data_IF_224016398671
#
_entry.id   IF_224016398671
#
_cell.length_a   1.000
_cell.length_b   1.000
_cell.length_c   1.000
_cell.angle_alpha   90.00
_cell.angle_beta   90.00
_cell.angle_gamma   90.00
#
_symmetry.space_group_name_H-M   'P 1'
#
loop_
_entity.id
_entity.type
_entity.pdbx_description
1 polymer ?
#
# COMPACT_ATOMS: atom_id res chain seq x y z
N UNK A 1 -5.00 -21.73 -31.13
CA UNK A 1 -5.01 -20.77 -30.62
C UNK A 1 -5.03 -21.23 -29.19
N UNK A 2 -3.47 -20.62 -28.62
CA UNK A 2 -3.17 -20.89 -27.47
C UNK A 2 -3.89 -19.80 -26.56
N UNK A 3 -5.00 -20.17 -25.87
CA UNK A 3 -5.73 -19.09 -24.85
C UNK A 3 -4.44 -19.25 -23.41
N UNK A 4 -4.29 -17.69 -23.70
CA UNK A 4 -3.23 -17.33 -22.56
C UNK A 4 -3.44 -17.45 -20.91
N UNK A 5 -2.89 -17.89 -20.44
CA UNK A 5 -3.83 -17.94 -18.82
C UNK A 5 -3.20 -16.64 -17.72
N UNK A 6 -3.88 -16.19 -17.54
CA UNK A 6 -4.02 -14.65 -16.41
C UNK A 6 -4.16 -15.24 -14.86
N UNK A 7 -3.11 -14.57 -14.13
CA UNK A 7 -2.69 -14.41 -12.74
C UNK A 7 -2.95 -13.27 -12.27
N UNK A 8 -4.18 -12.58 -11.40
CA UNK A 8 -4.43 -11.89 -10.96
C UNK A 8 -3.53 -11.57 -9.06
N UNK A 9 -2.60 -11.27 -9.01
CA UNK A 9 -1.79 -10.86 -7.42
C UNK A 9 -2.61 -9.50 -7.55
N UNK A 10 -2.83 -9.38 -5.70
CA UNK A 10 -3.30 -8.03 -5.28
C UNK A 10 -2.16 -8.18 -3.89
N UNK A 11 -1.78 -6.67 -4.04
CA UNK A 11 -0.54 -6.23 -3.14
C UNK A 11 -0.86 -5.26 -2.16
N UNK A 12 -0.79 -5.58 -0.85
CA UNK A 12 -1.22 -4.55 -0.18
C UNK A 12 -0.28 -4.57 0.89
N UNK A 13 1.13 -3.06 0.35
CA UNK A 13 2.15 -3.33 1.79
C UNK A 13 1.74 -2.44 2.96
N UNK A 14 2.58 -2.77 3.73
CA UNK A 14 2.54 -1.88 5.16
C UNK A 14 3.19 -0.94 5.03
N UNK A 15 2.52 0.72 5.14
CA UNK A 15 3.49 1.71 5.38
C UNK A 15 3.62 1.99 6.81
N UNK A 16 3.05 1.53 8.01
CA UNK A 16 3.26 2.50 8.94
C UNK A 16 3.49 4.13 9.54
N UNK A 17 3.23 4.31 8.69
CA UNK A 17 3.80 5.84 8.57
C UNK A 17 2.73 6.89 8.45
N UNK A 18 2.59 8.23 9.72
CA UNK A 18 1.22 8.73 9.55
C UNK A 18 1.21 9.42 8.63
N UNK A 19 -0.34 9.72 7.89
CA UNK A 19 -0.41 10.82 7.42
C UNK A 19 -0.18 11.87 7.27
N UNK A 20 0.01 12.55 8.13
CA UNK A 20 0.60 14.23 8.50
C UNK A 20 1.97 14.02 8.35
N UNK A 21 2.63 13.00 8.10
CA UNK A 21 4.27 13.08 7.92
C UNK A 21 4.87 13.12 6.35
N UNK A 22 4.72 14.00 5.71
CA UNK A 22 5.39 14.18 4.65
C UNK A 22 6.57 13.63 4.41
N UNK A 23 6.80 12.67 3.22
CA UNK A 23 8.15 11.95 2.76
C UNK A 23 8.84 12.91 2.54
N UNK A 24 9.94 12.92 2.05
CA UNK A 24 11.24 13.32 1.13
C UNK A 24 11.25 12.66 0.03
N UNK A 25 11.61 13.55 -1.23
CA UNK A 25 12.24 13.14 -2.54
C UNK A 25 13.20 11.40 -2.50
N UNK A 26 12.96 10.47 -2.58
CA UNK A 26 13.72 9.03 -2.88
C UNK A 26 13.23 8.45 -1.17
N UNK A 27 12.69 8.53 -0.63
CA UNK A 27 12.46 7.42 0.76
C UNK A 27 11.56 6.56 0.49
N UNK A 28 11.98 5.50 1.13
CA UNK A 28 11.16 4.29 1.01
C UNK A 28 9.59 4.51 1.56
N UNK A 29 9.16 4.23 0.42
CA UNK A 29 7.81 4.34 0.31
C UNK A 29 6.67 3.15 1.23
N UNK A 30 7.37 1.82 0.59
CA UNK A 30 7.25 0.51 1.77
C UNK A 30 8.78 -0.26 1.09
N UNK A 31 8.75 -1.56 1.95
CA UNK A 31 10.23 -1.74 1.49
C UNK A 31 9.40 -3.00 1.05
N UNK A 32 10.43 -4.01 0.82
CA UNK A 32 10.32 -5.02 -0.18
C UNK A 32 8.98 -5.70 0.47
N UNK A 33 8.05 -6.26 -0.44
CA UNK A 33 6.85 -7.20 -0.39
C UNK A 33 6.51 -8.19 -1.42
N UNK A 34 6.89 -9.46 -0.82
CA UNK A 34 6.72 -10.72 -0.78
C UNK A 34 5.21 -10.54 -2.28
N UNK A 35 5.19 -11.35 -3.03
CA UNK A 35 3.52 -11.87 -3.86
C UNK A 35 4.60 -13.43 -4.45
N UNK A 36 3.22 -13.55 -5.16
CA UNK A 36 3.13 -14.80 -6.04
C UNK A 36 3.06 -14.59 -7.28
N UNK A 37 3.57 -15.63 -8.32
CA UNK A 37 3.35 -15.88 -9.62
C UNK A 37 3.44 -17.01 -9.81
N UNK A 38 2.37 -17.28 -11.02
CA UNK A 38 2.51 -18.70 -11.87
C UNK A 38 4.33 -19.14 -11.90
N UNK A 39 4.82 -20.37 -11.61
CA UNK A 39 6.07 -20.30 -12.41
C UNK A 39 6.53 -20.81 -13.41
N UNK A 40 7.64 -19.95 -14.06
CA UNK A 40 8.14 -19.68 -15.25
C UNK A 40 8.04 -18.39 -15.53
N UNK A 41 8.62 -17.48 -16.83
CA UNK A 41 8.39 -16.27 -17.33
C UNK A 41 6.70 -15.99 -17.19
N UNK A 42 6.04 -14.51 -16.63
CA UNK A 42 5.27 -14.34 -16.29
C UNK A 42 5.26 -12.96 -16.76
N UNK A 43 4.34 -12.28 -18.08
CA UNK A 43 4.17 -10.73 -18.52
C UNK A 43 3.45 -10.24 -17.59
N UNK A 44 3.67 -9.41 -16.49
CA UNK A 44 3.43 -8.10 -16.34
C UNK A 44 2.43 -7.34 -17.27
N UNK A 45 0.98 -7.30 -17.40
CA UNK A 45 0.54 -6.60 -18.70
C UNK A 45 -0.48 -5.37 -18.16
N UNK A 46 -1.12 -5.84 -16.72
CA UNK A 46 -1.86 -4.62 -16.39
C UNK A 46 -1.54 -4.40 -14.94
N UNK A 47 -1.19 -3.34 -14.34
CA UNK A 47 -0.73 -2.59 -13.34
C UNK A 47 -2.32 -1.80 -12.81
N UNK A 48 -2.95 -2.02 -11.54
CA UNK A 48 -3.57 -0.96 -11.01
C UNK A 48 -3.38 -0.59 -9.75
N UNK A 49 -3.87 0.87 -9.50
CA UNK A 49 -2.97 1.17 -8.16
C UNK A 49 -4.29 2.02 -7.60
N UNK A 50 -4.77 1.58 -6.00
CA UNK A 50 -6.43 2.43 -5.53
C UNK A 50 -5.40 2.90 -4.16
N UNK A 51 -5.30 4.43 -4.38
CA UNK A 51 -5.07 5.11 -3.16
C UNK A 51 -6.06 5.49 -2.71
N UNK A 52 -5.77 6.15 -0.94
CA UNK A 52 -7.19 6.59 -0.45
C UNK A 52 -7.22 7.91 -0.84
N UNK A 53 -8.47 8.51 -0.67
CA UNK A 53 -8.68 10.51 -0.74
C UNK A 53 -8.67 10.47 0.81
N UNK A 54 -8.90 11.67 0.71
CA UNK A 54 -9.23 12.59 1.63
C UNK A 54 -11.17 12.55 2.19
N UNK A 55 -11.38 12.96 3.44
CA UNK A 55 -13.13 13.04 3.51
C UNK A 55 -13.89 14.19 2.50
N UNK A 56 -13.06 15.35 2.31
CA UNK A 56 -13.99 16.21 0.98
C UNK A 56 -12.76 16.00 -0.77
N UNK A 57 -11.70 15.81 -0.69
CA UNK A 57 -11.28 15.69 -1.94
C UNK A 57 -10.11 14.52 -2.08
N UNK A 58 -10.36 13.95 -3.01
CA UNK A 58 -9.25 13.07 -3.39
C UNK A 58 -8.06 13.78 -2.79
N UNK A 59 -7.55 12.70 -2.62
CA UNK A 59 -6.19 12.85 -1.89
C UNK A 59 -5.25 13.79 -3.40
N UNK A 60 -4.06 14.87 -3.16
CA UNK A 60 -3.00 14.26 -4.48
C UNK A 60 -2.74 13.34 -4.13
N UNK A 61 -2.21 12.57 -6.10
CA UNK A 61 -1.35 11.57 -5.89
C UNK A 61 -0.26 11.95 -5.66
N UNK A 62 0.44 10.55 -5.69
CA UNK A 62 1.26 10.79 -5.18
C UNK A 62 2.41 10.13 -6.38
N UNK A 63 3.29 10.48 -6.81
CA UNK A 63 4.44 9.96 -7.63
C UNK A 63 5.12 8.56 -7.15
N UNK A 64 5.56 7.74 -7.72
CA UNK A 64 6.27 6.68 -6.72
C UNK A 64 6.86 5.82 -8.30
N UNK A 65 8.13 5.37 -7.46
CA UNK A 65 8.55 4.24 -8.16
C UNK A 65 8.61 3.31 -7.80
N UNK A 66 7.80 1.86 -8.55
CA UNK A 66 7.95 0.64 -8.28
C UNK A 66 9.01 -0.12 -8.58
N UNK A 67 9.79 -0.87 -7.89
CA UNK A 67 10.70 -1.89 -8.04
C UNK A 67 10.33 -3.60 -8.36
N UNK A 68 10.36 -4.07 -8.98
CA UNK A 68 10.01 -5.41 -8.80
C UNK A 68 11.71 -5.98 -8.64
N UNK A 69 12.11 -7.07 -7.95
CA UNK A 69 12.91 -8.05 -7.59
C UNK A 69 12.54 -9.51 -7.41
N UNK A 70 13.88 -9.88 -7.57
CA UNK A 70 13.79 -11.33 -7.50
C UNK A 70 14.94 -11.96 -6.55
N UNK A 71 14.75 -13.25 -5.87
CA UNK A 71 15.90 -13.72 -5.22
C UNK A 71 16.91 -13.93 -6.01
N UNK A 72 18.08 -14.05 -5.59
CA UNK A 72 19.43 -14.42 -6.15
C UNK A 72 19.89 -16.06 -5.13
N UNK A 73 19.89 -17.10 -5.91
CA UNK A 73 20.47 -18.55 -4.92
C UNK A 73 19.94 -18.98 -3.68
N UNK A 74 17.86 -18.16 -3.52
CA UNK A 74 17.58 -18.57 -2.58
C UNK A 74 17.71 -17.00 -1.53
N UNK A 75 17.89 -16.76 -1.61
CA UNK A 75 18.56 -15.16 -0.77
C UNK A 75 17.25 -13.98 -1.69
N UNK A 76 16.04 -13.88 -0.66
CA UNK A 76 15.54 -12.72 -0.60
C UNK A 76 16.26 -11.32 -0.72
N UNK A 77 16.31 -10.12 -1.61
CA UNK A 77 16.30 -9.28 -1.37
C UNK A 77 16.58 -8.57 -0.62
N UNK A 78 17.84 -7.30 -0.08
CA UNK A 78 18.41 -6.77 1.31
C UNK A 78 16.74 -5.94 1.76
N UNK A 79 16.18 -5.51 2.82
CA UNK A 79 15.32 -4.68 2.90
C UNK A 79 16.08 -3.39 2.62
N UNK A 80 15.50 -2.25 2.18
CA UNK A 80 15.54 -0.98 1.91
C UNK A 80 15.71 0.15 2.88
N UNK A 81 14.97 -0.36 4.11
CA UNK A 81 14.91 0.86 5.12
C UNK A 81 13.48 0.48 5.43
N UNK A 82 13.55 1.45 6.68
CA UNK A 82 11.90 1.65 7.25
C UNK A 82 11.03 3.13 6.36
N UNK A 83 9.85 3.01 5.94
CA UNK A 83 9.09 3.44 5.72
C UNK A 83 9.06 5.32 6.11
N UNK A 84 9.51 6.22 5.36
CA UNK A 84 10.00 7.38 5.39
C UNK A 84 10.90 7.71 5.79
N UNK A 85 12.27 6.88 5.67
CA UNK A 85 13.22 7.12 5.52
C UNK A 85 14.19 7.22 4.32
N UNK A 86 14.91 7.53 4.29
CA UNK A 86 15.88 7.29 3.09
C UNK A 86 16.52 6.06 3.08
N UNK A 87 16.97 5.37 2.00
CA UNK A 87 17.40 4.37 1.54
C UNK A 87 18.80 4.09 2.50
N UNK A 88 19.00 3.09 2.96
CA UNK A 88 19.91 3.01 4.03
C UNK A 88 21.04 2.04 3.93
N UNK A 89 20.69 0.79 2.71
CA UNK A 89 21.48 0.29 1.92
C UNK A 89 21.80 0.63 0.89
N UNK A 90 23.42 0.18 0.33
CA UNK A 90 24.33 0.54 -0.93
C UNK A 90 23.31 -0.33 -2.16
N UNK A 91 22.42 0.38 -2.83
CA UNK A 91 21.78 -0.49 -3.85
C UNK A 91 22.48 -1.25 -5.30
N UNK A 92 23.71 -0.57 -5.28
CA UNK A 92 24.42 -1.32 -6.20
C UNK A 92 25.03 -2.57 -5.80
N UNK A 93 25.27 -3.22 -4.02
CA UNK A 93 25.49 -4.01 -3.61
C UNK A 93 24.99 -4.95 -3.13
N UNK A 94 23.43 -4.71 -2.56
CA UNK A 94 22.65 -4.91 -1.75
C UNK A 94 21.74 -5.37 -2.97
N UNK A 95 20.75 -4.89 -3.86
CA UNK A 95 20.15 -4.78 -4.49
C UNK A 95 20.23 -4.98 -6.13
N UNK A 96 21.37 -5.09 -6.86
CA UNK A 96 21.69 -5.01 -7.81
C UNK A 96 21.19 -6.06 -8.69
N UNK A 97 21.85 -7.74 -8.26
CA UNK A 97 21.14 -8.42 -8.84
C UNK A 97 19.84 -8.82 -8.29
N UNK A 98 18.94 -8.67 -7.98
CA UNK A 98 17.96 -8.76 -7.38
C UNK A 98 16.75 -8.45 -8.36
N UNK A 99 17.09 -7.11 -9.00
CA UNK A 99 16.10 -5.90 -9.20
C UNK A 99 15.78 -6.56 -11.19
N UNK A 100 14.54 -6.84 -11.25
CA UNK A 100 13.96 -7.31 -12.29
C UNK A 100 13.38 -6.41 -13.35
N UNK A 101 12.44 -5.38 -12.75
CA UNK A 101 11.97 -4.70 -13.57
C UNK A 101 11.60 -3.46 -12.33
N UNK A 102 11.36 -2.37 -13.26
CA UNK A 102 10.71 -0.87 -13.29
C UNK A 102 9.72 -0.49 -13.46
N UNK A 103 9.20 0.42 -12.71
CA UNK A 103 7.89 1.63 -13.26
C UNK A 103 7.92 2.43 -12.67
N UNK A 104 7.87 3.70 -13.02
CA UNK A 104 7.44 4.73 -12.54
C UNK A 104 5.60 4.92 -13.05
N UNK A 105 5.55 5.58 -11.71
CA UNK A 105 3.49 5.94 -11.88
C UNK A 105 3.84 7.43 -11.36
N UNK A 106 3.34 8.37 -12.31
CA UNK A 106 2.84 9.51 -12.29
C UNK A 106 1.56 9.64 -11.81
N UNK A 107 1.59 10.60 -10.85
CA UNK A 107 0.14 11.24 -9.96
C UNK A 107 -1.05 12.03 -11.29
N UNK A 108 0.10 12.72 -12.09
CA UNK A 108 -0.75 13.63 -13.53
C UNK A 108 -1.68 12.89 -14.20
N UNK A 109 -1.60 11.19 -13.78
CA UNK A 109 -2.10 10.68 -15.11
C UNK A 109 -3.42 9.42 -13.86
N UNK A 110 -3.46 10.10 -12.69
CA UNK A 110 -4.63 9.10 -12.05
C UNK A 110 -5.86 9.84 -12.25
N UNK A 111 -6.79 8.77 -12.12
CA UNK A 111 -8.47 9.19 -12.35
C UNK A 111 -8.32 9.58 -11.20
N UNK A 112 -9.30 11.00 -10.93
CA UNK A 112 -9.52 11.49 -9.67
C UNK A 112 -11.15 11.21 -9.82
N UNK A 113 -11.63 10.34 -8.65
CA UNK A 113 -13.64 10.08 -9.21
C UNK A 113 -13.94 10.96 -8.12
N UNK A 114 -14.88 11.98 -8.68
CA UNK A 114 -15.50 12.83 -7.32
C UNK A 114 -16.78 12.26 -6.79
N UNK A 115 -17.19 10.99 -7.35
CA UNK A 115 -17.63 10.01 -7.28
C UNK A 115 -17.66 8.88 -6.40
N UNK A 116 -16.57 8.41 -6.34
CA UNK A 116 -15.68 7.78 -5.61
C UNK A 116 -15.08 8.51 -4.48
N UNK A 117 -15.43 8.96 -3.74
CA UNK A 117 -15.05 10.23 -3.28
C UNK A 117 -13.79 10.15 -2.36
N UNK A 118 -13.17 8.77 -2.28
CA UNK A 118 -12.52 8.61 -0.98
C UNK A 118 -11.00 8.09 -1.94
N UNK A 119 -11.04 8.04 -3.07
CA UNK A 119 -9.62 7.17 -3.84
C UNK A 119 -9.58 7.39 -5.36
N UNK A 120 -7.82 7.69 -5.29
CA UNK A 120 -7.21 7.89 -6.63
C UNK A 120 -6.77 6.30 -7.27
N UNK A 121 -7.43 6.33 -8.69
CA UNK A 121 -7.10 5.61 -9.34
C UNK A 121 -5.53 5.35 -10.54
N UNK A 122 -4.73 4.73 -10.03
CA UNK A 122 -4.06 4.65 -11.17
C UNK A 122 -3.95 3.34 -11.92
N UNK A 123 -4.25 3.91 -13.29
CA UNK A 123 -4.16 2.24 -14.30
C UNK A 123 -3.13 2.52 -15.52
N UNK A 124 -2.74 1.21 -15.79
CA UNK A 124 -1.90 1.25 -17.41
C UNK A 124 -2.79 1.54 -18.88
N UNK A 125 -3.96 1.60 -18.41
CA UNK A 125 -4.78 2.04 -20.27
C UNK A 125 -4.41 3.53 -20.58
N UNK A 126 -4.41 3.42 -21.22
CA UNK A 126 -3.93 4.68 -22.08
C UNK A 126 -5.04 6.02 -22.44
N UNK A 127 -5.15 6.21 -21.26
CA UNK A 127 -6.11 7.21 -20.71
C UNK A 127 -5.37 8.40 -21.10
N UNK A 128 -6.17 9.69 -21.43
CA UNK A 128 -6.10 11.25 -21.74
C UNK A 128 -4.98 11.32 -21.79
N UNK A 129 -3.57 10.92 -22.58
CA UNK A 129 -2.58 11.79 -22.05
C UNK A 129 -2.42 13.16 -22.93
N UNK A 130 -2.41 13.98 -21.71
CA UNK A 130 -1.60 15.33 -22.23
C UNK A 130 0.14 15.40 -21.40
N UNK A 131 -0.21 14.31 -20.29
CA UNK A 131 1.11 13.89 -19.81
C UNK A 131 1.89 12.78 -20.85
N UNK A 132 3.19 13.32 -21.43
CA UNK A 132 3.93 13.32 -23.02
C UNK A 132 4.45 12.00 -22.29
N UNK A 133 5.04 11.08 -21.72
CA UNK A 133 6.08 10.31 -20.83
C UNK A 133 5.65 9.39 -20.40
N UNK A 134 4.55 8.89 -19.32
CA UNK A 134 4.80 8.17 -18.46
C UNK A 134 2.84 6.93 -19.15
N UNK A 135 2.34 7.13 -19.62
CA UNK A 135 1.51 6.11 -20.24
C UNK A 135 1.39 5.09 -21.38
N UNK A 136 2.87 4.91 -20.69
CA UNK A 136 3.41 3.57 -21.93
C UNK A 136 2.67 2.25 -20.49
N UNK A 137 2.15 1.24 -21.68
CA UNK A 137 2.01 -0.11 -20.99
C UNK A 137 2.67 -0.30 -20.20
N UNK A 138 2.28 -1.56 -19.33
CA UNK A 138 3.39 -1.93 -18.49
C UNK A 138 3.47 -3.49 -19.68
N UNK A 139 4.18 -3.49 -19.65
CA UNK A 139 4.71 -4.83 -20.85
C UNK A 139 6.43 -5.17 -19.97
N UNK A 140 6.28 -6.25 -19.12
CA UNK A 140 7.42 -6.30 -18.22
C UNK A 140 7.81 -7.78 -18.12
N UNK A 141 8.63 -8.59 -18.60
CA UNK A 141 8.71 -9.91 -18.38
C UNK A 141 9.46 -10.26 -16.61
N UNK A 142 8.53 -10.89 -16.20
CA UNK A 142 9.07 -11.30 -14.54
C UNK A 142 9.48 -12.58 -14.50
N UNK A 143 10.58 -13.00 -13.87
CA UNK A 143 10.70 -14.44 -13.48
C UNK A 143 11.07 -14.55 -11.91
N UNK A 144 10.73 -15.48 -11.37
CA UNK A 144 11.50 -15.72 -10.39
C UNK A 144 12.50 -16.63 -9.70
N UNK A 145 13.36 -16.79 -8.98
CA UNK A 145 14.12 -17.73 -8.65
C UNK A 145 13.78 -18.92 -8.37
N UNK A 146 14.15 -20.12 -8.78
CA UNK A 146 13.38 -21.23 -8.90
C UNK A 146 13.98 -22.29 -7.59
N UNK A 147 15.27 -21.12 -6.89
CA UNK A 147 15.84 -22.23 -5.68
C UNK A 147 15.28 -21.80 -4.41
N UNK A 148 14.70 -20.43 -4.38
CA UNK A 148 13.80 -20.14 -3.31
C UNK A 148 12.59 -20.77 -2.48
N UNK A 149 12.87 -21.12 -1.56
CA UNK A 149 12.30 -21.75 -0.89
C UNK A 149 10.93 -21.72 -0.14
N UNK A 150 10.64 -20.11 -0.26
CA UNK A 150 9.25 -19.75 0.43
C UNK A 150 8.04 -19.81 -0.91
N UNK A 151 8.46 -20.38 -1.85
CA UNK A 151 6.95 -20.19 -2.68
C UNK A 151 5.86 -21.60 -2.96
N UNK A 152 5.04 -21.13 -2.74
CA UNK A 152 3.74 -22.34 -2.57
C UNK A 152 3.93 -22.96 -3.86
N UNK A 153 3.43 -24.08 -4.46
CA UNK A 153 4.00 -24.96 -5.22
C UNK A 153 3.51 -25.15 -6.47
N UNK A 154 4.17 -24.55 -7.06
CA UNK A 154 3.79 -23.92 -8.80
C UNK A 154 3.72 -22.60 -9.16
N UNK A 155 4.01 -22.19 -7.98
CA UNK A 155 4.69 -20.64 -7.81
C UNK A 155 5.83 -20.53 -7.01
N UNK A 156 6.16 -18.52 -7.96
CA UNK A 156 7.34 -18.20 -7.54
C UNK A 156 7.23 -17.25 -6.78
N UNK A 157 8.15 -16.91 -5.77
CA UNK A 157 8.34 -15.38 -5.30
C UNK A 157 9.02 -14.37 -6.11
N UNK A 158 7.87 -13.01 -6.43
CA UNK A 158 8.49 -11.59 -6.55
C UNK A 158 8.62 -11.28 -5.70
N UNK A 159 8.87 -9.92 -5.58
CA UNK A 159 8.89 -8.62 -4.61
C UNK A 159 9.00 -7.82 -5.16
N UNK A 160 8.18 -6.53 -4.69
CA UNK A 160 7.68 -5.20 -4.85
C UNK A 160 8.02 -4.28 -3.70
N UNK A 161 8.92 -3.13 -4.52
CA UNK A 161 9.52 -2.34 -3.29
C UNK A 161 8.75 -0.51 -3.86
N UNK A 162 8.71 0.50 -2.92
CA UNK A 162 8.32 1.80 -3.86
C UNK A 162 9.35 2.48 -2.96
N UNK A 163 9.37 3.68 -3.92
CA UNK A 163 10.31 5.21 -4.06
C UNK A 163 9.04 6.07 -4.03
N UNK A 164 9.25 7.20 -2.66
CA UNK A 164 8.50 8.52 -3.61
C UNK A 164 9.06 9.25 -4.37
N UNK A 165 8.76 9.97 -5.52
CA UNK A 165 9.09 10.80 -5.74
C UNK A 165 8.11 12.34 -5.67
N UNK A 166 9.57 13.65 -5.44
CA UNK A 166 8.66 14.78 -4.34
C UNK A 166 8.42 14.40 -3.36
N UNK A 167 7.54 14.83 -2.85
CA UNK A 167 7.26 14.89 -1.19
C UNK A 167 5.64 14.56 -1.01
N UNK A 168 5.43 13.54 -1.00
CA UNK A 168 4.29 13.05 -0.95
C UNK A 168 3.32 13.01 0.74
N UNK A 169 2.33 13.75 0.66
CA UNK A 169 1.59 12.80 2.01
C UNK A 169 0.31 12.29 1.98
N UNK A 170 -0.03 11.07 1.87
CA UNK A 170 -1.24 10.17 2.00
C UNK A 170 -2.23 10.21 2.55
N UNK A 171 -2.41 11.65 2.45
CA UNK A 171 -3.75 11.88 3.62
C UNK A 171 -3.72 12.27 5.30
N UNK A 172 -4.88 12.49 5.49
CA UNK A 172 -5.33 12.86 7.08
C UNK A 172 -6.18 11.42 7.63
N UNK A 173 -5.73 11.52 8.71
CA UNK A 173 -6.81 10.09 9.22
C UNK A 173 -8.06 10.91 10.05
N UNK A 174 -8.83 10.02 10.46
CA UNK A 174 -9.96 10.70 10.87
C UNK A 174 -9.77 10.57 12.74
N UNK A 175 -10.59 11.75 13.43
CA UNK A 175 -10.20 12.16 14.93
C UNK A 175 -11.00 11.07 15.48
N UNK A 176 -10.56 10.28 16.89
CA UNK A 176 -11.21 9.98 17.83
C UNK A 176 -12.38 11.14 18.24
N UNK A 177 -14.12 10.66 18.78
CA UNK A 177 -14.61 11.29 19.56
C UNK A 177 -14.90 10.81 20.63
N UNK A 178 -13.93 10.75 21.38
CA UNK A 178 -13.93 9.82 22.82
C UNK A 178 -13.07 9.19 23.53
N UNK A 179 -12.10 8.90 24.31
CA UNK A 179 -11.49 8.31 24.57
C UNK A 179 -11.77 6.40 24.91
N UNK A 180 -11.05 5.74 24.29
CA UNK A 180 -11.00 4.12 24.14
C UNK A 180 -10.37 3.87 25.32
N UNK A 181 -10.92 3.56 26.66
CA UNK A 181 -9.96 2.98 27.72
C UNK A 181 -9.45 1.15 27.53
N UNK A 182 -10.24 0.25 26.36
CA UNK A 182 -9.73 -0.95 26.51
C UNK A 182 -9.48 -1.27 25.16
N UNK A 183 -7.91 -1.83 25.14
CA UNK A 183 -7.67 -2.36 23.81
C UNK A 183 -8.71 -3.76 23.00
N UNK A 184 -8.46 -4.23 22.08
CA UNK A 184 -9.61 -5.27 21.77
C UNK A 184 -10.55 -5.20 20.32
N UNK A 185 -11.24 -5.82 19.95
CA UNK A 185 -12.65 -5.46 19.42
C UNK A 185 -13.09 -4.79 20.14
N UNK A 186 -13.60 -3.96 18.98
CA UNK A 186 -14.15 -2.00 19.78
C UNK A 186 -15.04 -1.44 18.29
N UNK A 187 -16.16 -0.70 18.79
CA UNK A 187 -16.48 0.14 18.33
C UNK A 187 -15.98 1.43 18.74
N UNK A 188 -15.17 2.15 17.52
CA UNK A 188 -14.55 3.43 17.97
C UNK A 188 -15.85 4.73 17.31
N UNK A 189 -16.05 5.37 17.91
CA UNK A 189 -16.61 6.96 17.83
C UNK A 189 -15.78 7.86 17.33
N UNK A 190 -15.79 8.37 15.90
CA UNK A 190 -15.31 9.20 15.12
C UNK A 190 -16.29 10.75 15.43
N UNK A 191 -15.19 11.78 14.84
CA UNK A 191 -15.48 13.16 15.08
C UNK A 191 -16.72 13.38 14.20
N UNK A 192 -17.79 14.06 13.90
CA UNK A 192 -19.16 13.82 13.67
C UNK A 192 -18.69 15.36 12.27
N UNK A 193 -17.46 15.76 12.29
CA UNK A 193 -17.15 16.52 11.07
C UNK A 193 -16.33 15.47 10.36
N UNK A 194 -16.00 14.30 10.35
CA UNK A 194 -15.32 13.74 9.45
C UNK A 194 -15.78 12.55 9.31
N UNK A 195 -16.97 12.37 8.58
CA UNK A 195 -17.66 11.28 8.25
C UNK A 195 -16.70 9.60 7.64
N UNK A 196 -16.55 8.81 8.36
CA UNK A 196 -15.67 7.72 8.47
C UNK A 196 -15.44 7.03 7.36
N UNK A 197 -16.93 7.04 6.99
CA UNK A 197 -17.24 5.92 5.85
C UNK A 197 -16.96 6.71 4.71
N UNK A 198 -16.58 8.15 4.34
CA UNK A 198 -16.24 8.98 3.84
C UNK A 198 -14.37 8.66 3.27
N UNK A 199 -13.82 8.10 4.14
CA UNK A 199 -12.58 7.65 4.30
C UNK A 199 -12.46 6.45 3.98
N UNK A 200 -12.71 5.39 4.88
CA UNK A 200 -12.41 4.34 5.30
C UNK A 200 -13.45 3.26 4.39
N UNK A 201 -12.73 2.04 4.23
CA UNK A 201 -14.22 0.72 4.20
C UNK A 201 -13.98 -0.48 4.84
N UNK A 202 -14.52 -1.14 4.66
CA UNK A 202 -14.68 -2.43 5.23
C UNK A 202 -13.69 -3.20 4.75
N UNK A 203 -12.79 -3.61 5.55
CA UNK A 203 -11.18 -4.79 5.52
C UNK A 203 -10.21 -3.69 5.59
N UNK A 204 -10.07 -2.47 5.94
CA UNK A 204 -9.22 -1.64 5.91
C UNK A 204 -8.52 -2.04 7.45
N UNK A 205 -6.99 -1.79 7.39
CA UNK A 205 -5.94 -2.19 8.36
C UNK A 205 -5.79 -0.81 8.75
N UNK A 206 -5.93 -0.63 9.98
CA UNK A 206 -5.91 0.67 10.67
C UNK A 206 -4.18 1.10 11.68
N UNK A 207 -4.02 2.02 11.93
CA UNK A 207 -3.33 2.51 12.69
C UNK A 207 -4.07 3.85 14.04
N UNK A 208 -3.65 3.67 14.86
CA UNK A 208 -4.04 4.83 15.78
C UNK A 208 -2.79 5.46 16.77
N UNK A 209 -3.09 6.71 16.43
CA UNK A 209 -1.61 7.79 17.26
C UNK A 209 -2.02 8.99 17.66
N UNK A 210 -1.65 9.72 19.12
CA UNK A 210 -1.93 10.73 19.34
C UNK A 210 -1.44 11.30 18.49
N UNK A 211 -2.60 13.29 18.85
CA UNK A 211 -2.47 13.90 17.84
C UNK A 211 -1.40 15.13 17.44
N UNK A 212 -0.59 14.30 18.09
CA UNK A 212 1.19 15.09 18.11
C UNK A 212 1.78 14.00 16.91
N UNK A 213 0.93 13.12 16.37
CA UNK A 213 2.04 11.79 15.75
C UNK A 213 2.88 11.12 17.05
N UNK A 214 2.68 11.30 17.99
CA UNK A 214 3.06 9.82 19.00
C UNK A 214 2.46 8.87 19.25
N UNK A 215 2.77 7.90 19.99
CA UNK A 215 2.33 6.66 20.47
C UNK A 215 1.41 5.64 19.39
N UNK A 216 2.35 5.64 18.33
CA UNK A 216 1.72 4.86 17.03
C UNK A 216 1.30 3.55 17.66
N UNK A 217 0.32 2.90 17.21
CA UNK A 217 -0.54 1.45 17.90
C UNK A 217 -1.44 1.22 16.83
N UNK A 218 -1.00 -0.52 16.12
CA UNK A 218 -1.62 -0.94 15.07
C UNK A 218 -3.20 -1.46 15.90
N UNK A 219 -4.10 -0.65 15.23
CA UNK A 219 -5.32 -1.10 16.00
C UNK A 219 -6.53 -2.22 15.62
N UNK A 220 -6.30 -2.74 14.20
CA UNK A 220 -6.88 -3.72 13.42
C UNK A 220 -7.41 -3.47 12.13
N UNK A 221 -8.51 -4.16 12.07
CA UNK A 221 -8.89 -4.14 10.57
C UNK A 221 -10.88 -3.79 11.12
N UNK A 222 -11.11 -2.97 9.56
CA UNK A 222 -12.58 -2.69 9.77
C UNK A 222 -13.65 -3.69 9.80
N UNK A 223 -14.45 -3.72 10.62
CA UNK A 223 -15.68 -5.34 10.70
C UNK A 223 -16.92 -4.40 9.69
N UNK A 224 -17.03 -3.26 10.37
CA UNK A 224 -18.08 -2.25 10.33
C UNK A 224 -18.12 -0.93 10.41
N UNK A 225 -18.94 -0.05 9.47
CA UNK A 225 -18.49 1.23 9.56
C UNK A 225 -19.82 2.10 9.33
N UNK A 226 -19.93 3.25 10.04
CA UNK A 226 -21.11 4.14 9.35
C UNK A 226 -20.17 5.64 9.49
N UNK A 227 -20.93 6.43 9.40
CA UNK A 227 -20.69 8.24 9.57
C UNK A 227 -20.06 8.13 10.50
N UNK A 228 -20.00 7.86 11.72
CA UNK A 228 -19.64 8.58 13.12
C UNK A 228 -18.92 7.35 13.97
N UNK A 229 -19.13 6.02 13.36
CA UNK A 229 -18.45 4.62 14.00
C UNK A 229 -17.35 4.16 13.01
N UNK A 230 -16.38 3.55 13.78
CA UNK A 230 -15.29 2.29 12.99
C UNK A 230 -15.47 1.47 14.25
N UNK A 231 -16.07 0.36 13.11
CA UNK A 231 -15.76 -1.25 14.26
C UNK A 231 -14.93 -1.90 13.82
N UNK A 232 -14.01 -2.37 14.79
CA UNK A 232 -12.42 -3.28 14.04
C UNK A 232 -12.65 -4.33 15.25
N UNK A 233 -11.93 -5.20 14.71
CA UNK A 233 -11.40 -6.64 15.47
C UNK A 233 -10.22 -6.77 16.05
N UNK A 234 -9.16 -5.70 16.07
CA UNK A 234 -8.18 -5.96 16.76
C UNK A 234 -7.14 -6.85 15.52
N UNK A 235 -7.61 -7.26 14.99
CA UNK A 235 -6.79 -8.02 14.06
C UNK A 235 -6.01 -7.73 13.01
N UNK A 236 -5.11 -8.12 12.17
CA UNK A 236 -4.40 -7.72 10.84
C UNK A 236 -5.41 -8.52 9.44
N UNK A 237 -5.20 -8.27 8.94
CA UNK A 237 -5.78 -8.64 7.31
C UNK A 237 -5.29 -10.16 7.56
N UNK A 238 -4.18 -10.60 8.19
CA UNK A 238 -4.24 -12.30 8.25
C UNK A 238 -4.68 -12.74 9.40
N UNK A 239 -4.96 -12.18 10.27
CA UNK A 239 -6.08 -12.93 11.03
C UNK A 239 -5.37 -12.28 12.82
N UNK A 240 -4.04 -12.17 12.71
CA UNK A 240 -3.27 -11.71 13.44
C UNK A 240 -3.34 -10.99 14.43
N UNK A 241 -3.53 -11.43 15.96
CA UNK A 241 -4.33 -10.05 17.01
C UNK A 241 -3.18 -8.84 17.25
N UNK A 242 -3.34 -7.65 16.79
CA UNK A 242 -2.39 -7.01 16.75
C UNK A 242 -2.43 -5.33 17.98
N UNK A 243 -3.72 -5.68 17.97
CA UNK A 243 -4.24 -4.75 19.30
C UNK A 243 -4.40 -5.53 20.68
N UNK A 244 -3.56 -5.97 21.68
CA UNK A 244 -4.25 -6.32 22.56
C UNK A 244 -3.69 -6.05 24.09
N UNK A 245 -3.10 -4.02 23.80
CA UNK A 245 -3.03 -3.45 24.89
C UNK A 245 -2.91 -2.25 24.33
N UNK A 246 -3.12 -1.38 25.44
CA UNK A 246 -2.74 0.30 25.34
C UNK A 246 -4.41 1.18 25.27
N UNK A 247 -4.41 2.08 25.32
CA UNK A 247 -5.74 3.12 25.31
C UNK A 247 -5.59 4.06 23.88
N UNK A 248 -6.80 4.62 23.53
CA UNK A 248 -6.67 5.87 22.62
C UNK A 248 -7.72 7.35 23.34
N UNK A 249 -6.93 8.62 23.45
CA UNK A 249 -7.19 9.04 23.71
C UNK A 249 -8.74 9.85 23.12
N UNK A 250 -9.01 10.94 23.74
CA UNK A 250 -9.90 11.81 22.57
C UNK A 250 -9.47 12.54 21.56
N UNK A 251 -9.41 12.43 20.47
CA UNK A 251 -8.57 13.58 19.78
C UNK A 251 -7.34 12.54 19.15
N UNK A 252 -7.11 11.48 19.09
CA UNK A 252 -6.24 10.79 18.88
C UNK A 252 -6.71 10.28 17.22
N UNK A 253 -5.78 10.47 16.29
CA UNK A 253 -5.45 10.35 15.09
C UNK A 253 -6.21 8.44 14.44
N UNK A 254 -7.11 8.04 13.76
CA UNK A 254 -7.04 6.44 13.03
C UNK A 254 -6.46 7.15 11.26
N UNK A 255 -5.94 6.12 11.54
CA UNK A 255 -5.31 6.19 9.54
C UNK A 255 -5.12 4.97 8.91
N UNK A 256 -4.52 4.87 7.78
CA UNK A 256 -4.68 3.87 7.04
C UNK A 256 -2.89 3.11 7.33
N UNK A 257 -3.17 2.06 7.51
CA UNK A 257 -1.78 0.41 7.87
C UNK A 257 -1.55 0.67 6.57
N UNK A 258 -2.49 0.08 5.54
CA UNK A 258 -2.43 -0.24 4.44
C UNK A 258 -2.42 0.72 3.17
N UNK A 259 -2.47 1.78 3.08
CA UNK A 259 -3.21 3.32 1.95
C UNK A 259 -2.71 2.54 0.50
N UNK A 260 -2.15 1.72 0.35
CA UNK A 260 -2.47 1.34 -1.35
C UNK A 260 -2.76 0.09 -1.40
N UNK A 261 -3.32 0.13 -2.42
CA UNK A 261 -3.79 -1.41 -2.93
C UNK A 261 -3.44 -1.58 -4.40
N UNK A 262 -2.24 -2.13 -4.82
CA UNK A 262 -2.10 -3.13 -6.30
C UNK A 262 -2.72 -4.21 -7.12
N UNK A 263 -2.98 -3.86 -7.78
CA UNK A 263 -3.54 -4.76 -9.17
C UNK A 263 -2.78 -5.15 -9.81
N UNK A 264 -2.20 -6.37 -10.10
CA UNK A 264 -0.65 -6.92 -10.75
C UNK A 264 -1.27 -7.68 -11.87
N UNK A 265 -1.71 -7.74 -13.00
CA UNK A 265 -2.39 -8.61 -13.96
C UNK A 265 -1.34 -9.57 -14.76
N UNK A 266 -1.19 -10.50 -14.66
CA UNK A 266 0.15 -11.45 -15.21
C UNK A 266 -0.53 -11.99 -16.38
N UNK A 267 0.20 -12.61 -17.65
CA UNK A 267 -0.03 -13.37 -18.85
C UNK A 267 1.03 -14.34 -18.82
N UNK A 268 1.06 -16.11 -18.57
CA UNK A 268 1.44 -16.63 -18.30
C UNK A 268 1.21 -18.11 -19.36
#
# INVERSE_FOLDING_TARGET
>A
MIKGKYHLAKVRPTIDVLPNQAFDAGDVLFDWYAFEIPRGACKLSTLNVIMPGTDTAAAAGIDMELFFATSVNGVAPTSLGDPNDAITVVPATACKNHIIGHKYLDADVMENSDELVSYNIWTNTLGNATATTDAAMVDMVLEGDPTYAGATAGYQTIWVAALTVGTPNHGTGVLLDGAVTSSGAQVLDVSEDQEANHVFAIGDELLACAANGSSVQKIGTITSLTDDTVTIDAKDIFGTTVWSSGNLANDDEICFRRPFTFHLGFEY
#
